data_IF_313057485836
#
_entry.id   IF_313057485836
#
_cell.length_a   1.000
_cell.length_b   1.000
_cell.length_c   1.000
_cell.angle_alpha   90.00
_cell.angle_beta   90.00
_cell.angle_gamma   90.00
#
_symmetry.space_group_name_H-M   'P 1'
#
loop_
_entity.id
_entity.type
_entity.pdbx_description
1 polymer ?
#
# COMPACT_ATOMS: atom_id res chain seq x y z
N UNK A 1 53.11 -24.92 37.38
CA UNK A 1 53.39 -24.67 35.54
C UNK A 1 52.82 -25.55 34.81
N UNK A 2 51.47 -25.36 34.51
CA UNK A 2 50.40 -24.37 33.53
C UNK A 2 50.83 -24.25 31.84
N UNK A 3 49.65 -25.00 31.33
CA UNK A 3 49.11 -24.63 29.99
C UNK A 3 48.25 -25.74 30.01
N UNK A 4 46.72 -25.11 30.01
CA UNK A 4 45.51 -25.84 29.17
C UNK A 4 45.82 -25.18 27.74
N UNK A 5 45.20 -26.28 26.40
CA UNK A 5 45.18 -25.77 25.42
C UNK A 5 43.79 -24.48 24.99
N UNK A 6 44.21 -23.78 24.53
CA UNK A 6 43.12 -22.29 24.40
C UNK A 6 41.92 -23.03 23.73
N UNK A 7 40.73 -22.65 23.78
CA UNK A 7 39.44 -23.16 23.41
C UNK A 7 39.12 -22.26 22.17
N UNK A 8 39.11 -22.48 20.80
CA UNK A 8 39.03 -21.59 20.00
C UNK A 8 37.54 -21.35 19.59
N UNK A 9 37.86 -20.05 19.57
CA UNK A 9 36.51 -19.26 19.58
C UNK A 9 35.13 -19.93 18.27
N UNK A 10 33.87 -20.66 18.87
CA UNK A 10 33.15 -20.80 18.21
C UNK A 10 32.83 -19.05 17.16
N UNK A 11 32.64 -19.24 16.02
CA UNK A 11 32.24 -17.97 15.41
C UNK A 11 30.63 -18.47 15.15
N UNK A 12 30.10 -17.99 16.00
CA UNK A 12 28.71 -18.03 15.41
C UNK A 12 28.28 -17.14 14.14
N UNK A 13 28.83 -17.37 12.94
CA UNK A 13 28.22 -16.94 11.79
C UNK A 13 26.39 -16.46 12.04
N UNK A 14 26.17 -15.25 11.89
CA UNK A 14 24.94 -15.38 11.92
C UNK A 14 24.36 -15.16 10.92
N UNK A 15 23.28 -15.94 11.24
CA UNK A 15 22.68 -16.56 9.62
C UNK A 15 22.11 -15.06 9.07
N UNK A 16 22.38 -14.95 8.04
CA UNK A 16 22.02 -13.87 7.05
C UNK A 16 20.12 -14.31 6.48
N UNK A 17 19.75 -13.86 6.73
CA UNK A 17 18.21 -13.80 6.55
C UNK A 17 18.65 -13.94 4.92
N UNK A 18 18.55 -15.06 4.35
CA UNK A 18 18.20 -15.07 3.13
C UNK A 18 17.05 -14.65 2.78
N UNK A 19 16.53 -13.31 2.53
CA UNK A 19 15.38 -12.98 1.65
C UNK A 19 14.73 -13.63 0.58
N UNK A 20 14.20 -14.58 0.73
CA UNK A 20 13.34 -15.36 -0.55
C UNK A 20 12.81 -14.45 -1.44
N UNK A 21 13.22 -14.21 -2.65
CA UNK A 21 12.30 -13.87 -3.65
C UNK A 21 10.88 -14.44 -3.07
N UNK A 22 9.78 -13.07 -3.36
CA UNK A 22 8.55 -13.11 -2.87
C UNK A 22 7.90 -14.28 -4.44
N UNK A 23 7.00 -14.96 -4.06
CA UNK A 23 6.28 -15.62 -5.10
C UNK A 23 5.36 -14.69 -5.56
N UNK A 24 5.37 -13.89 -6.52
CA UNK A 24 3.77 -13.18 -6.94
C UNK A 24 2.91 -14.08 -7.00
N UNK A 25 3.21 -15.21 -8.06
CA UNK A 25 2.30 -15.80 -8.60
C UNK A 25 1.40 -16.74 -7.59
N UNK A 26 1.74 -17.19 -6.69
CA UNK A 26 0.86 -17.41 -5.16
C UNK A 26 0.55 -16.32 -4.56
N UNK A 27 0.96 -15.02 -4.12
CA UNK A 27 0.51 -14.04 -3.78
C UNK A 27 -1.32 -13.66 -4.41
N UNK A 28 -1.02 -13.78 -6.24
CA UNK A 28 -1.89 -13.77 -6.99
C UNK A 28 -3.04 -14.17 -6.78
N UNK A 29 -2.71 -15.65 -6.38
CA UNK A 29 -3.92 -16.72 -6.12
C UNK A 29 -4.30 -16.70 -4.99
N UNK A 30 -3.66 -16.16 -3.83
CA UNK A 30 -4.25 -15.81 -3.02
C UNK A 30 -5.16 -14.90 -2.36
N UNK A 31 -5.32 -13.27 -3.52
CA UNK A 31 -5.70 -12.54 -3.48
C UNK A 31 -7.01 -12.36 -4.40
N UNK A 32 -6.97 -13.77 -5.01
CA UNK A 32 -7.82 -14.36 -6.04
C UNK A 32 -9.31 -14.44 -5.69
N UNK A 33 -8.84 -15.27 -4.02
CA UNK A 33 -9.65 -16.19 -3.08
C UNK A 33 -10.36 -14.98 -2.34
N UNK A 34 -9.96 -13.86 -2.32
CA UNK A 34 -10.34 -12.94 -1.37
C UNK A 34 -11.35 -12.25 -2.35
N UNK A 35 -11.64 -12.42 -3.31
CA UNK A 35 -12.23 -11.26 -4.19
C UNK A 35 -13.97 -11.16 -4.72
N UNK A 36 -13.97 -12.51 -4.26
CA UNK A 36 -15.46 -13.15 -3.57
C UNK A 36 -15.87 -13.42 -2.19
N UNK A 37 -16.73 -12.69 -1.81
CA UNK A 37 -16.71 -12.49 -0.44
C UNK A 37 -18.40 -11.62 -0.06
N UNK A 38 -18.72 -12.23 -0.12
CA UNK A 38 -20.46 -12.20 0.00
C UNK A 38 -21.01 -11.73 1.56
N UNK A 39 -20.06 -11.40 2.50
CA UNK A 39 -20.30 -11.10 3.65
C UNK A 39 -19.78 -9.47 3.75
N UNK A 40 -19.06 -8.21 2.60
CA UNK A 40 -19.03 -7.53 1.88
C UNK A 40 -19.59 -6.81 1.24
N UNK A 41 -20.20 -5.59 1.61
CA UNK A 41 -20.69 -4.72 0.67
C UNK A 41 -21.99 -5.37 -0.63
N UNK A 42 -21.43 -5.19 -1.42
CA UNK A 42 -22.30 -5.98 -2.61
C UNK A 42 -21.64 -7.20 -3.04
N UNK A 43 -20.71 -7.85 -2.03
CA UNK A 43 -19.93 -9.29 -2.56
C UNK A 43 -19.11 -9.34 -2.76
N UNK A 44 -18.55 -8.26 -3.31
CA UNK A 44 -16.82 -8.55 -4.12
C UNK A 44 -16.02 -7.24 -3.28
N UNK A 45 -14.96 -8.35 -2.35
CA UNK A 45 -13.99 -6.73 -2.08
C UNK A 45 -12.71 -6.37 -3.31
N UNK A 46 -12.71 -6.65 -5.06
CA UNK A 46 -12.20 -5.99 -5.99
C UNK A 46 -12.63 -4.50 -5.49
N UNK A 47 -14.04 -4.14 -5.71
CA UNK A 47 -13.99 -2.12 -5.43
C UNK A 47 -13.04 -1.62 -4.71
N UNK A 48 -13.36 -2.26 -3.07
CA UNK A 48 -12.31 -1.97 -2.51
C UNK A 48 -11.04 -1.57 -2.18
N UNK A 49 -10.42 -3.10 -2.94
CA UNK A 49 -8.88 -2.97 -3.22
C UNK A 49 -8.74 -2.06 -4.17
N UNK A 50 -9.63 -1.78 -4.93
CA UNK A 50 -8.79 -0.81 -6.33
C UNK A 50 -9.12 0.48 -6.04
N UNK A 51 -10.02 0.57 -5.12
CA UNK A 51 -10.27 1.99 -4.19
C UNK A 51 -8.72 2.28 -3.73
N UNK A 52 -8.14 1.28 -2.69
CA UNK A 52 -7.15 1.05 -2.07
C UNK A 52 -5.87 1.72 -2.26
N UNK A 53 -5.61 1.20 -3.81
CA UNK A 53 -4.43 1.41 -4.56
C UNK A 53 -4.47 2.45 -5.16
N UNK A 54 -5.91 3.00 -5.56
CA UNK A 54 -5.84 4.10 -6.29
C UNK A 54 -5.78 5.54 -4.97
N UNK A 55 -6.21 5.33 -3.82
CA UNK A 55 -5.79 6.30 -2.96
C UNK A 55 -4.57 6.34 -2.47
N UNK A 56 -3.70 5.28 -2.68
CA UNK A 56 -2.04 4.96 -2.15
C UNK A 56 -1.27 5.87 -3.30
N UNK A 57 -1.87 5.99 -4.54
CA UNK A 57 -1.04 6.61 -5.72
C UNK A 57 -1.56 7.45 -5.88
N UNK A 58 -2.31 8.52 -5.18
CA UNK A 58 -3.18 9.61 -5.83
C UNK A 58 -2.23 10.51 -5.02
N UNK A 59 -1.76 10.06 -3.52
CA UNK A 59 -0.96 10.95 -3.06
C UNK A 59 0.74 11.26 -3.54
N UNK A 60 0.74 11.33 -4.55
CA UNK A 60 1.74 11.67 -5.45
C UNK A 60 2.00 12.67 -5.72
N UNK A 61 2.94 13.91 -5.37
CA UNK A 61 3.18 15.32 -6.05
C UNK A 61 4.10 15.23 -6.81
N UNK A 62 4.09 15.98 -7.96
CA UNK A 62 5.59 16.16 -9.17
C UNK A 62 6.42 16.79 -8.61
N UNK A 63 6.30 17.99 -7.84
CA UNK A 63 6.84 18.81 -7.63
C UNK A 63 8.53 18.68 -6.48
N UNK A 64 7.57 18.13 -5.52
CA UNK A 64 8.50 17.29 -4.31
C UNK A 64 9.32 16.18 -4.36
N UNK A 65 8.55 15.44 -5.84
CA UNK A 65 8.99 14.02 -6.16
C UNK A 65 8.42 13.53 -4.78
N UNK A 66 7.45 13.00 -3.51
CA UNK A 66 7.01 12.32 -2.52
C UNK A 66 5.66 11.96 -2.88
N UNK A 67 4.97 11.05 -1.63
CA UNK A 67 4.21 10.52 -1.82
C UNK A 67 3.73 9.14 -2.67
N UNK A 68 2.63 8.86 -3.22
CA UNK A 68 2.08 7.79 -4.52
C UNK A 68 2.34 5.79 -3.79
N UNK A 69 2.19 5.10 -4.60
CA UNK A 69 2.02 3.82 -4.21
C UNK A 69 3.64 3.08 -3.67
N UNK A 70 4.48 4.44 -3.14
CA UNK A 70 5.78 3.85 -2.09
C UNK A 70 5.40 4.30 -1.13
N UNK A 71 5.87 3.24 -0.17
CA UNK A 71 5.65 3.61 1.49
C UNK A 71 4.73 3.10 2.53
N UNK A 72 3.19 2.54 2.23
CA UNK A 72 2.28 2.27 2.74
C UNK A 72 2.26 2.97 3.63
N UNK A 73 1.91 4.44 3.32
CA UNK A 73 1.52 5.36 4.44
C UNK A 73 0.48 5.26 5.36
N UNK A 74 -0.30 5.18 4.55
CA UNK A 74 -1.41 4.10 5.08
C UNK A 74 -1.71 3.48 6.18
N UNK A 75 -0.51 3.19 6.54
CA UNK A 75 -0.88 2.13 7.84
C UNK A 75 -0.56 3.13 8.76
N UNK A 76 0.15 4.43 8.80
CA UNK A 76 -0.13 5.51 10.16
C UNK A 76 -0.89 6.18 10.12
N UNK A 77 -1.31 6.76 11.25
CA UNK A 77 -2.47 7.31 11.44
C UNK A 77 -2.85 8.85 10.38
N UNK A 78 -1.30 9.66 10.35
CA UNK A 78 -1.39 10.87 9.48
C UNK A 78 -2.43 10.85 8.42
N UNK A 79 -1.88 9.12 7.54
CA UNK A 79 -2.50 9.25 6.10
C UNK A 79 -3.70 8.16 6.49
N UNK A 80 -4.01 7.31 7.16
CA UNK A 80 -5.12 6.82 7.39
C UNK A 80 -5.98 7.87 8.02
N UNK A 81 -6.06 8.67 8.62
CA UNK A 81 -6.99 9.67 9.29
C UNK A 81 -7.72 10.75 8.66
N UNK A 82 -6.98 11.01 7.63
CA UNK A 82 -7.89 11.82 6.34
C UNK A 82 -8.94 10.92 5.42
N UNK A 83 -9.82 12.08 6.01
CA UNK A 83 -11.35 11.99 5.22
C UNK A 83 -11.43 11.13 4.31
N UNK A 84 -10.88 11.50 3.16
CA UNK A 84 -10.52 11.13 1.38
C UNK A 84 -10.40 9.30 2.16
N UNK A 85 -9.48 9.13 2.65
CA UNK A 85 -9.40 7.76 2.97
C UNK A 85 -10.56 6.70 3.96
N UNK A 86 -11.45 7.56 4.44
CA UNK A 86 -12.62 6.46 5.39
C UNK A 86 -12.58 5.67 4.66
N UNK A 87 -13.26 4.36 5.49
CA UNK A 87 -13.22 2.97 4.53
C UNK A 87 -11.69 2.10 4.45
N UNK A 88 -11.46 2.77 3.87
CA UNK A 88 -10.11 1.88 3.59
C UNK A 88 -9.22 0.89 4.83
N UNK A 89 -9.59 1.37 5.92
CA UNK A 89 -9.27 0.34 6.84
C UNK A 89 -9.73 -1.34 6.49
N UNK A 90 -10.73 -1.12 6.21
CA UNK A 90 -11.25 -2.23 5.87
C UNK A 90 -10.55 -3.51 5.01
N UNK A 91 -9.99 -2.37 3.76
CA UNK A 91 -9.44 -2.99 2.89
C UNK A 91 -7.74 -3.51 3.45
N UNK A 92 -7.47 -3.10 4.05
CA UNK A 92 -6.19 -3.04 4.74
C UNK A 92 -6.66 -4.28 6.02
N UNK A 93 -7.19 -4.31 6.75
CA UNK A 93 -7.68 -5.87 7.49
C UNK A 93 -7.65 -6.75 6.64
N UNK A 94 -8.37 -6.94 5.64
CA UNK A 94 -8.77 -8.49 4.82
C UNK A 94 -7.23 -8.49 4.34
N UNK A 95 -6.18 -7.34 3.68
CA UNK A 95 -5.08 -7.84 2.97
C UNK A 95 -4.21 -8.42 3.87
N UNK A 96 -3.96 -7.94 5.49
CA UNK A 96 -3.55 -8.51 6.38
C UNK A 96 -2.77 -10.37 6.37
N UNK A 97 -4.00 -11.34 6.43
CA UNK A 97 -3.88 -12.24 6.30
C UNK A 97 -2.81 -13.29 5.23
N UNK A 98 -3.01 -12.14 3.46
CA UNK A 98 -2.40 -12.30 2.85
C UNK A 98 -0.89 -11.59 2.88
N UNK A 99 -0.64 -10.59 3.84
CA UNK A 99 0.70 -10.14 4.70
C UNK A 99 1.36 -11.13 5.29
N UNK A 100 0.31 -11.52 6.12
CA UNK A 100 1.15 -12.87 6.98
C UNK A 100 1.84 -13.95 6.42
N UNK A 101 1.27 -14.28 5.02
CA UNK A 101 1.76 -15.53 4.58
C UNK A 101 2.81 -15.26 3.81
N UNK A 102 2.96 -14.06 3.33
CA UNK A 102 4.20 -13.59 2.56
C UNK A 102 5.06 -12.61 3.36
N UNK A 103 5.75 -12.93 4.24
CA UNK A 103 6.78 -11.80 4.89
C UNK A 103 7.78 -11.15 3.97
N UNK A 104 7.91 -11.47 3.17
CA UNK A 104 8.91 -10.60 2.28
C UNK A 104 8.11 -9.94 1.52
N UNK A 105 6.65 -10.20 1.32
CA UNK A 105 5.97 -8.77 0.32
C UNK A 105 6.01 -7.66 1.36
N UNK A 106 6.04 -6.41 0.56
CA UNK A 106 5.81 -5.32 0.92
C UNK A 106 3.96 -5.00 1.08
N UNK A 107 3.73 -3.99 2.17
CA UNK A 107 2.30 -3.63 1.84
C UNK A 107 2.03 -2.50 0.94
N UNK A 108 3.25 -1.79 0.47
CA UNK A 108 3.10 -1.19 -1.06
C UNK A 108 2.89 -2.13 -2.19
N UNK A 109 3.53 -3.26 -2.13
CA UNK A 109 3.06 -3.98 -3.86
C UNK A 109 2.01 -4.89 -3.63
N UNK A 110 1.69 -5.34 -2.26
CA UNK A 110 0.30 -5.93 -1.70
C UNK A 110 -0.84 -5.23 -2.10
N UNK A 111 -0.55 -3.95 -1.74
CA UNK A 111 -2.17 -2.60 -1.95
C UNK A 111 -2.41 -2.66 -3.54
N UNK A 112 -1.15 -2.56 -4.17
CA UNK A 112 -1.04 -2.02 -5.40
C UNK A 112 -1.63 -3.77 -6.56
N UNK A 113 -0.90 -4.88 -6.00
CA UNK A 113 -0.98 -5.98 -6.80
C UNK A 113 -2.91 -6.61 -6.38
N UNK A 114 -3.40 -6.24 -4.98
CA UNK A 114 -4.77 -6.34 -4.88
C UNK A 114 -5.58 -5.92 -5.41
N UNK A 115 -5.56 -4.44 -5.99
CA UNK A 115 -5.71 -3.96 -7.37
C UNK A 115 -6.28 -4.40 -8.93
N UNK A 116 -4.92 -5.13 -9.52
CA UNK A 116 -4.64 -5.18 -10.36
C UNK A 116 -5.12 -6.63 -10.49
N UNK A 117 -5.06 -7.68 -9.66
CA UNK A 117 -5.77 -8.53 -9.42
C UNK A 117 -7.62 -8.37 -9.49
N UNK A 118 -8.00 -7.38 -8.43
CA UNK A 118 -9.28 -7.18 -8.40
C UNK A 118 -10.09 -6.56 -10.47
N UNK A 119 -9.31 -5.70 -10.98
CA UNK A 119 -9.53 -5.03 -12.24
C UNK A 119 -9.80 -6.40 -13.02
N UNK A 120 -8.60 -7.55 -13.03
CA UNK A 120 -8.33 -8.91 -13.96
C UNK A 120 -9.32 -9.61 -12.98
N UNK A 121 -9.89 -9.93 -12.10
CA UNK A 121 -10.70 -10.53 -11.50
C UNK A 121 -12.21 -10.24 -11.89
N UNK A 122 -13.13 -9.09 -11.91
CA UNK A 122 -13.91 -8.53 -12.60
C UNK A 122 -14.11 -8.70 -14.61
N UNK A 123 -13.00 -9.37 -14.72
CA UNK A 123 -13.46 -9.19 -16.35
C UNK A 123 -12.32 -8.21 -16.93
N UNK A 124 -11.58 -6.69 -16.50
CA UNK A 124 -10.69 -5.96 -17.23
C UNK A 124 -9.43 -6.96 -17.48
N UNK A 125 -8.33 -6.24 -18.58
CA UNK A 125 -7.22 -6.66 -19.38
C UNK A 125 -6.59 -7.06 -18.08
N UNK A 126 -5.70 -8.19 -18.31
CA UNK A 126 -4.60 -8.32 -17.72
C UNK A 126 -3.28 -7.22 -17.60
N UNK A 127 -2.74 -6.72 -16.61
CA UNK A 127 -2.09 -5.66 -16.45
C UNK A 127 -0.64 -6.29 -15.84
N UNK A 128 0.17 -5.87 -16.65
CA UNK A 128 1.53 -5.90 -16.34
C UNK A 128 2.22 -5.22 -14.97
N UNK A 129 2.26 -6.52 -14.13
CA UNK A 129 2.59 -5.92 -12.87
C UNK A 129 4.74 -6.04 -12.25
N UNK A 130 5.17 -4.72 -11.90
CA UNK A 130 6.24 -4.58 -11.49
C UNK A 130 6.23 -4.40 -10.22
N UNK A 131 7.26 -5.15 -9.40
CA UNK A 131 7.25 -5.38 -8.18
C UNK A 131 8.48 -4.19 -7.85
N UNK A 132 9.15 -4.06 -6.51
CA UNK A 132 9.94 -3.47 -5.97
C UNK A 132 9.50 -1.92 -5.35
N UNK A 133 8.42 -2.05 -4.91
CA UNK A 133 7.84 -0.63 -3.57
C UNK A 133 8.00 -1.56 -2.17
N UNK A 134 8.67 -0.33 -1.50
CA UNK A 134 9.17 -0.19 -0.05
C UNK A 134 8.64 0.03 0.81
N UNK A 135 8.10 -1.03 1.96
CA UNK A 135 7.63 0.03 3.09
C UNK A 135 8.11 0.88 4.15
N UNK A 136 7.84 2.14 4.35
CA UNK A 136 8.86 2.87 5.19
C UNK A 136 8.43 2.12 5.99
N UNK A 137 9.28 2.69 7.48
CA UNK A 137 9.14 1.61 9.08
C UNK A 137 8.68 2.70 9.67
N UNK A 138 8.82 3.98 9.85
CA UNK A 138 8.02 4.99 10.81
C UNK A 138 7.05 5.89 9.76
N UNK A 139 6.11 6.94 10.66
CA UNK A 139 5.65 8.11 9.99
C UNK A 139 6.24 9.34 9.72
N UNK A 140 7.61 9.21 10.65
CA UNK A 140 8.10 10.71 9.79
C UNK A 140 8.06 11.15 8.50
N UNK A 141 8.23 10.40 7.72
CA UNK A 141 7.98 10.68 6.12
C UNK A 141 7.37 11.28 5.87
N UNK A 142 5.30 10.53 6.54
CA UNK A 142 4.25 10.99 5.88
C UNK A 142 3.88 12.57 7.20
N UNK A 143 4.37 12.52 8.24
CA UNK A 143 4.05 13.44 9.09
C UNK A 143 5.16 14.68 8.70
N UNK A 144 6.24 14.68 8.08
CA UNK A 144 6.63 15.88 7.28
C UNK A 144 6.06 16.32 6.00
N UNK A 145 4.62 15.46 5.04
CA UNK A 145 4.41 15.58 4.25
C UNK A 145 2.71 16.42 4.61
N UNK A 146 2.28 16.01 5.67
CA UNK A 146 1.07 16.64 6.36
C UNK A 146 0.85 18.02 6.04
N UNK A 147 1.69 19.04 6.13
CA UNK A 147 1.74 20.10 6.13
C UNK A 147 2.16 20.86 4.90
N UNK A 148 2.15 19.92 4.23
CA UNK A 148 2.99 20.48 2.68
C UNK A 148 1.53 20.49 2.09
N UNK A 149 1.19 21.63 1.65
CA UNK A 149 0.26 22.17 0.70
C UNK A 149 -0.16 21.69 -0.87
N UNK A 150 0.94 20.76 -0.94
CA UNK A 150 0.82 20.59 -2.83
C UNK A 150 0.27 19.42 -2.56
N UNK A 151 0.93 18.47 -1.31
CA UNK A 151 0.51 17.17 -1.46
C UNK A 151 -1.05 16.96 -0.66
N UNK A 152 -1.49 17.41 -0.08
CA UNK A 152 -3.16 17.57 0.04
C UNK A 152 -4.02 17.53 -1.08
N UNK A 153 -3.87 18.14 -2.14
CA UNK A 153 -4.46 18.64 -2.96
C UNK A 153 -4.00 18.44 -4.09
N UNK A 154 -3.52 17.26 -4.40
CA UNK A 154 -3.01 16.34 -5.57
C UNK A 154 -2.40 18.01 -6.89
N UNK A 155 -2.04 19.13 -6.50
CA UNK A 155 -1.77 20.39 -6.94
C UNK A 155 -0.35 20.64 -6.62
N UNK A 156 0.53 20.81 -7.74
CA UNK A 156 1.41 21.06 -7.68
C UNK A 156 1.28 23.11 -7.05
N UNK A 157 2.90 23.34 -6.07
CA UNK A 157 2.24 24.62 -5.43
C UNK A 157 2.24 25.72 -7.00
N UNK A 158 0.95 26.44 -6.43
CA UNK A 158 0.77 27.72 -6.96
C UNK A 158 -0.37 27.07 -8.39
N UNK A 159 -0.74 25.90 -8.10
CA UNK A 159 -1.37 25.31 -9.25
C UNK A 159 -3.09 25.48 -8.82
N UNK A 160 -3.70 26.45 -9.27
CA UNK A 160 -5.77 26.95 -9.36
C UNK A 160 -5.92 25.35 -10.17
N UNK A 161 -7.03 24.43 -9.76
CA UNK A 161 -8.03 23.91 -10.40
C UNK A 161 -8.43 24.76 -11.22
N UNK A 162 -8.24 24.25 -12.90
CA UNK A 162 -8.99 25.10 -13.75
C UNK A 162 -10.49 24.57 -13.44
N UNK A 163 -11.33 26.02 -13.71
CA UNK A 163 -12.95 25.55 -12.99
C UNK A 163 -13.64 24.79 -13.70
N UNK A 164 -13.16 23.91 -15.32
CA UNK A 164 -14.00 22.71 -15.64
C UNK A 164 -13.37 21.70 -14.74
N UNK A 165 -13.06 21.38 -13.96
CA UNK A 165 -12.14 20.69 -13.02
C UNK A 165 -12.62 20.56 -11.95
N UNK A 166 -13.14 21.36 -11.18
CA UNK A 166 -13.19 21.65 -10.10
C UNK A 166 -14.43 20.38 -9.04
N UNK A 167 -14.30 20.22 -8.34
CA UNK A 167 -15.15 19.60 -7.57
C UNK A 167 -16.68 20.04 -7.81
N UNK A 168 -17.35 19.14 -8.35
CA UNK A 168 -19.12 18.93 -8.29
C UNK A 168 -19.14 19.81 -7.02
N UNK A 169 -20.14 20.78 -7.35
CA UNK A 169 -20.95 21.13 -5.65
C UNK A 169 -21.64 20.15 -5.56
N UNK A 170 -21.43 19.94 -4.35
CA UNK A 170 -22.00 18.67 -3.10
C UNK A 170 -23.26 18.84 -3.70
N UNK A 171 -23.77 17.37 -4.47
CA UNK A 171 -25.16 17.40 -5.26
C UNK A 171 -26.06 17.88 -3.77
N UNK A 172 -26.84 19.18 -4.16
CA UNK A 172 -28.08 19.88 -3.49
C UNK A 172 -29.54 18.56 -4.00
N UNK A 173 -29.72 17.91 -2.63
CA UNK A 173 -30.81 17.23 -2.87
C UNK A 173 -31.40 17.02 -3.74
N UNK A 174 -31.52 15.72 -4.39
CA UNK A 174 -32.99 15.40 -4.99
C UNK A 174 -33.59 14.95 -3.71
N UNK A 175 -34.61 15.55 -3.35
CA UNK A 175 -35.87 15.19 -2.95
C UNK A 175 -36.82 15.71 -3.91
#
# INVERSE_FOLDING_TARGET
LGNAPVQGARATAAAGVAHSSVDYAAVRRELTLLMDNPSWDDGSLAPVFIRLAWHSSGTYDKASNTGGSNGAGMRYETEAADPENAGLMAARAFLEPVKRRFPGLSYSDLWILASYVGIEYTGGPAIAFTPGRTDHVDEAYWAAMKDNPTARNGLSPGGEMPAQYGRLPAAEKYT
#
